data_IF_328825264784
#
_entry.id   IF_328825264784
#
_cell.length_a   1.000
_cell.length_b   1.000
_cell.length_c   1.000
_cell.angle_alpha   90.00
_cell.angle_beta   90.00
_cell.angle_gamma   90.00
#
_symmetry.space_group_name_H-M   'P 1'
#
loop_
_entity.id
_entity.type
_entity.pdbx_description
1 polymer ?
#
# COMPACT_ATOMS: atom_id res chain seq x y z
N UNK A 1 28.23 7.86 -3.66
CA UNK A 1 28.85 7.40 -4.25
C UNK A 1 27.87 6.48 -5.03
N UNK A 2 26.92 5.89 -4.56
CA UNK A 2 25.80 5.22 -5.31
C UNK A 2 25.20 5.88 -6.55
N UNK A 3 24.48 7.13 -6.33
CA UNK A 3 24.06 8.20 -7.15
C UNK A 3 25.06 8.85 -8.03
N UNK A 4 26.28 8.74 -7.69
CA UNK A 4 27.58 9.19 -8.40
C UNK A 4 27.77 8.36 -9.83
N UNK A 5 27.82 7.33 -9.37
CA UNK A 5 28.00 5.92 -10.64
C UNK A 5 27.20 5.06 -11.69
N UNK A 6 26.03 5.34 -10.72
CA UNK A 6 24.68 4.71 -10.93
C UNK A 6 23.61 5.71 -10.38
N UNK A 7 23.12 6.69 -11.72
CA UNK A 7 22.19 7.49 -11.39
C UNK A 7 20.80 7.21 -11.29
N UNK A 8 20.45 6.63 -10.16
CA UNK A 8 18.49 6.24 -10.55
C UNK A 8 18.06 7.12 -11.05
N UNK A 9 17.90 8.15 -11.60
CA UNK A 9 17.52 8.52 -12.70
C UNK A 9 17.18 8.01 -14.48
N UNK A 10 18.38 7.71 -14.52
CA UNK A 10 18.54 6.87 -15.66
C UNK A 10 18.36 5.15 -15.58
N UNK A 11 17.50 4.88 -14.43
CA UNK A 11 17.55 3.24 -14.62
C UNK A 11 15.64 3.41 -14.19
N UNK A 12 15.12 2.34 -14.97
CA UNK A 12 14.13 1.85 -14.55
C UNK A 12 13.84 0.73 -13.89
N UNK A 13 13.27 0.26 -12.82
CA UNK A 13 12.54 -1.41 -12.50
C UNK A 13 11.25 -1.30 -12.80
N UNK A 14 10.94 -3.23 -13.19
CA UNK A 14 9.44 -3.61 -13.20
C UNK A 14 9.76 -4.85 -12.12
N UNK A 15 8.69 -4.77 -11.77
CA UNK A 15 8.26 -5.97 -11.03
C UNK A 15 7.08 -6.70 -11.88
N UNK A 16 7.11 -7.82 -11.72
CA UNK A 16 6.04 -8.76 -12.46
C UNK A 16 6.01 -10.46 -11.93
N UNK A 17 5.03 -11.06 -11.23
CA UNK A 17 5.40 -12.19 -10.49
C UNK A 17 4.35 -13.45 -11.76
N UNK A 18 5.05 -14.74 -11.49
CA UNK A 18 4.31 -15.87 -12.21
C UNK A 18 4.54 -16.39 -11.21
N UNK A 19 3.09 -17.30 -11.44
CA UNK A 19 3.30 -18.62 -10.84
C UNK A 19 4.41 -19.56 -10.98
N UNK A 20 5.07 -20.17 -10.19
CA UNK A 20 5.82 -21.67 -10.72
C UNK A 20 5.19 -23.03 -10.51
N UNK A 21 6.06 -23.89 -11.41
CA UNK A 21 5.32 -25.58 -11.12
C UNK A 21 4.90 -25.72 -9.97
N UNK A 22 5.45 -26.03 -8.67
CA UNK A 22 5.40 -26.05 -7.48
C UNK A 22 4.02 -25.45 -6.87
N UNK A 23 3.40 -24.94 -7.94
CA UNK A 23 2.14 -24.35 -7.25
C UNK A 23 0.73 -25.65 -7.32
N UNK A 24 1.55 -26.68 -8.09
CA UNK A 24 1.16 -27.91 -7.97
C UNK A 24 0.25 -28.14 -9.46
N UNK A 25 -1.05 -29.09 -9.43
CA UNK A 25 -2.23 -29.40 -10.43
C UNK A 25 -3.08 -28.01 -10.84
N UNK A 26 -2.79 -26.63 -10.12
CA UNK A 26 -3.65 -25.47 -11.10
C UNK A 26 -2.76 -24.65 -11.89
N UNK A 27 -0.95 -25.28 -11.92
CA UNK A 27 -0.22 -24.30 -12.22
C UNK A 27 -0.48 -23.61 -13.86
N UNK A 28 -0.69 -24.72 -14.69
CA UNK A 28 -1.04 -24.33 -16.01
C UNK A 28 -2.13 -23.24 -16.10
N UNK A 29 -3.01 -23.54 -15.25
CA UNK A 29 -4.29 -22.45 -15.12
C UNK A 29 -4.27 -20.86 -14.37
N UNK A 30 -3.26 -21.08 -13.67
CA UNK A 30 -2.91 -19.87 -12.52
C UNK A 30 -1.71 -19.37 -13.56
N UNK A 31 -0.98 -20.07 -14.28
CA UNK A 31 -0.17 -19.26 -15.34
C UNK A 31 -1.19 -18.44 -16.01
N UNK A 32 -1.91 -19.08 -16.84
CA UNK A 32 -2.44 -18.55 -18.13
C UNK A 32 -3.69 -17.33 -17.08
N UNK A 33 -4.19 -17.21 -16.09
CA UNK A 33 -5.07 -16.14 -15.66
C UNK A 33 -3.83 -14.94 -15.18
N UNK A 34 -3.01 -15.55 -14.34
CA UNK A 34 -1.71 -14.65 -14.32
C UNK A 34 -1.36 -13.48 -15.22
N UNK A 35 -0.91 -14.38 -16.89
CA UNK A 35 -1.00 -13.72 -17.98
C UNK A 35 -2.00 -12.62 -18.44
N UNK A 36 -3.05 -13.00 -17.98
CA UNK A 36 -4.22 -12.39 -18.60
C UNK A 36 -4.15 -10.65 -17.77
N UNK A 37 -3.73 -10.71 -16.44
CA UNK A 37 -3.97 -9.57 -15.49
C UNK A 37 -2.70 -9.26 -15.63
N UNK A 38 -1.30 -9.27 -16.09
CA UNK A 38 -0.02 -9.23 -16.45
C UNK A 38 -0.30 -8.11 -17.84
N UNK A 39 -1.37 -8.66 -18.54
CA UNK A 39 -1.72 -7.84 -20.26
C UNK A 39 -2.56 -7.45 -19.80
N UNK A 40 -3.26 -6.52 -18.79
CA UNK A 40 -4.29 -5.59 -18.85
C UNK A 40 -4.04 -4.51 -19.84
N UNK A 41 -5.05 -3.66 -20.47
CA UNK A 41 -4.74 -2.34 -21.57
C UNK A 41 -4.47 -1.56 -20.24
N UNK A 42 -3.11 -0.91 -20.53
CA UNK A 42 -3.04 0.31 -20.15
C UNK A 42 -3.90 1.61 -20.61
N UNK A 43 -4.34 1.98 -21.84
CA UNK A 43 -5.20 3.21 -22.18
C UNK A 43 -6.19 2.78 -21.30
N UNK A 44 -7.25 1.46 -21.52
CA UNK A 44 -8.36 1.36 -20.57
C UNK A 44 -8.55 1.89 -19.49
N UNK A 45 -7.42 1.19 -18.85
CA UNK A 45 -7.33 1.12 -17.33
C UNK A 45 -6.88 2.18 -17.08
N UNK A 46 -5.96 3.56 -17.53
CA UNK A 46 -5.59 4.15 -17.28
C UNK A 46 -6.78 5.62 -17.11
N UNK A 47 -7.53 5.12 -18.23
CA UNK A 47 -8.91 6.35 -18.00
C UNK A 47 -9.89 5.93 -17.11
N UNK A 48 -9.97 4.66 -16.83
CA UNK A 48 -10.78 4.72 -15.20
C UNK A 48 -9.88 5.13 -14.16
N UNK A 49 -8.80 4.81 -14.16
CA UNK A 49 -7.99 5.28 -12.94
C UNK A 49 -7.91 6.74 -13.08
N UNK A 50 -8.10 7.13 -14.11
CA UNK A 50 -7.81 9.26 -14.27
C UNK A 50 -9.26 9.43 -13.40
N UNK A 51 -10.07 8.72 -13.55
CA UNK A 51 -11.33 9.16 -12.96
C UNK A 51 -11.50 9.48 -11.66
N UNK A 52 -10.91 8.40 -10.91
CA UNK A 52 -10.76 8.24 -9.87
C UNK A 52 -9.58 9.04 -9.04
N UNK A 53 -8.40 9.37 -9.46
CA UNK A 53 -8.04 10.41 -9.26
C UNK A 53 -8.55 11.99 -9.37
N UNK A 54 -9.13 12.26 -10.15
CA UNK A 54 -9.75 13.55 -10.58
C UNK A 54 -11.23 13.37 -9.47
N UNK A 55 -11.62 12.25 -8.80
CA UNK A 55 -12.67 12.41 -7.73
C UNK A 55 -11.73 12.75 -6.40
N UNK A 56 -10.68 12.11 -6.41
CA UNK A 56 -9.80 11.93 -4.89
C UNK A 56 -9.06 13.94 -5.60
N UNK A 57 -8.34 14.35 -5.78
CA UNK A 57 -8.17 15.04 -5.82
C UNK A 57 -8.80 16.42 -6.06
N UNK A 58 -10.35 16.40 -5.59
CA UNK A 58 -11.20 17.42 -4.96
C UNK A 58 -11.64 17.24 -3.56
N UNK A 59 -10.68 15.80 -2.92
CA UNK A 59 -11.10 15.51 -1.34
C UNK A 59 -10.13 16.63 -0.35
N UNK A 60 -10.59 17.20 0.52
CA UNK A 60 -9.48 17.52 1.80
C UNK A 60 -8.89 16.03 2.29
N UNK A 61 -9.73 15.59 2.46
CA UNK A 61 -9.29 14.16 3.20
C UNK A 61 -10.00 12.55 2.66
N UNK A 62 -9.56 11.67 2.54
CA UNK A 62 -10.01 10.67 2.24
C UNK A 62 -10.50 9.68 3.74
N UNK A 63 -11.18 8.93 3.67
CA UNK A 63 -12.04 8.31 4.47
C UNK A 63 -12.00 6.86 4.79
N UNK A 64 -11.18 5.93 5.40
CA UNK A 64 -11.05 4.41 4.76
C UNK A 64 -11.72 3.62 6.08
N UNK A 65 -12.88 3.58 5.59
CA UNK A 65 -13.90 2.40 7.30
C UNK A 65 -13.86 1.11 6.47
N UNK A 66 -13.22 0.32 7.62
CA UNK A 66 -13.73 -1.38 7.35
C UNK A 66 -15.28 -1.76 7.33
N UNK A 67 -15.18 -2.69 6.75
CA UNK A 67 -16.96 -3.10 6.79
C UNK A 67 -17.06 -4.55 7.91
N UNK A 68 -17.78 -5.15 8.54
CA UNK A 68 -18.29 -6.48 9.09
C UNK A 68 -17.09 -6.05 10.68
N UNK A 69 -16.45 -6.71 10.42
CA UNK A 69 -15.27 -7.37 11.79
C UNK A 69 -14.00 -6.65 11.58
N UNK A 70 -13.48 -6.10 10.15
CA UNK A 70 -12.73 -4.95 10.35
C UNK A 70 -12.99 -3.64 11.06
N UNK A 71 -11.99 -3.24 11.69
CA UNK A 71 -11.88 -2.03 12.90
C UNK A 71 -11.16 -0.58 12.22
N UNK A 72 -11.03 -0.93 10.54
CA UNK A 72 -10.16 0.28 10.30
C UNK A 72 -11.01 1.22 9.92
N UNK A 73 -10.39 2.23 10.41
CA UNK A 73 -11.36 3.83 10.89
C UNK A 73 -10.12 4.91 10.78
N UNK A 74 -9.73 5.16 9.45
CA UNK A 74 -8.87 5.96 9.19
C UNK A 74 -9.04 7.75 8.30
N UNK A 75 -8.58 8.70 8.89
CA UNK A 75 -9.09 9.79 8.09
C UNK A 75 -7.41 10.08 7.13
N UNK A 76 -6.89 9.87 5.97
CA UNK A 76 -6.31 10.34 5.37
C UNK A 76 -6.11 11.86 4.78
N UNK A 77 -4.77 12.44 5.12
CA UNK A 77 -5.19 13.73 4.83
C UNK A 77 -4.53 14.24 3.41
N UNK A 78 -5.28 14.77 2.47
CA UNK A 78 -4.57 15.56 0.94
C UNK A 78 -3.71 16.50 0.92
N UNK A 79 -3.06 16.78 -0.02
CA UNK A 79 -2.09 17.99 -0.34
C UNK A 79 -3.51 18.95 -0.93
N UNK A 80 -2.73 20.02 -0.54
CA UNK A 80 -3.87 21.40 -1.23
C UNK A 80 -3.51 21.52 -2.57
N UNK A 81 -4.03 21.76 -3.75
CA UNK A 81 -3.94 21.81 -5.10
C UNK A 81 -4.19 23.37 -4.91
N UNK A 82 -3.30 23.79 -5.62
CA UNK A 82 -3.36 25.49 -5.97
C UNK A 82 -4.18 25.52 -7.57
N UNK A 83 -3.63 24.58 -8.38
CA UNK A 83 -4.48 24.94 -9.60
C UNK A 83 -4.47 23.31 -10.21
N UNK A 84 -5.95 22.70 -9.94
CA UNK A 84 -6.43 21.48 -10.29
C UNK A 84 -6.03 21.36 -11.72
N UNK A 85 -6.19 22.23 -12.72
CA UNK A 85 -6.25 21.50 -13.99
C UNK A 85 -4.09 21.41 -14.29
N UNK A 86 -3.61 21.85 -13.39
CA UNK A 86 -1.79 21.33 -13.62
C UNK A 86 -1.31 20.83 -12.35
N UNK A 87 -2.05 20.33 -11.52
CA UNK A 87 -1.89 19.53 -10.41
C UNK A 87 -3.00 18.73 -9.94
N UNK A 88 -2.00 17.52 -9.62
CA UNK A 88 -2.55 16.26 -8.71
C UNK A 88 -1.94 15.87 -7.81
N UNK A 89 -2.62 15.12 -6.89
CA UNK A 89 -2.20 14.58 -5.75
C UNK A 89 -1.48 13.44 -5.84
N UNK A 90 -2.14 12.79 -7.19
CA UNK A 90 -1.85 11.10 -7.30
C UNK A 90 -1.35 11.04 -8.08
N UNK A 91 -0.71 9.73 -8.58
CA UNK A 91 0.30 9.26 -9.66
C UNK A 91 -0.66 8.11 -10.20
N UNK A 92 -1.07 8.29 -11.51
CA UNK A 92 -1.69 6.97 -12.44
C UNK A 92 -0.22 5.84 -12.71
N UNK A 93 -0.16 4.63 -11.77
CA UNK A 93 0.32 3.91 -11.89
C UNK A 93 0.19 2.71 -13.15
N UNK A 94 0.44 2.46 -14.05
CA UNK A 94 -0.03 2.05 -15.22
C UNK A 94 1.50 0.55 -14.97
N UNK A 95 1.04 -0.40 -16.11
CA UNK A 95 2.33 -1.44 -16.34
C UNK A 95 3.40 -0.99 -16.86
N UNK A 96 3.78 0.21 -16.32
CA UNK A 96 5.23 0.44 -16.02
C UNK A 96 6.21 -0.11 -15.27
N UNK A 97 5.70 0.71 -13.55
CA UNK A 97 6.60 -0.19 -12.39
C UNK A 97 6.32 -1.66 -12.16
N UNK A 98 4.99 -1.71 -11.98
CA UNK A 98 4.40 -2.33 -11.46
C UNK A 98 3.50 -3.42 -12.47
N UNK A 99 3.46 -4.77 -12.26
CA UNK A 99 2.86 -5.67 -12.95
C UNK A 99 1.87 -6.81 -12.17
N UNK A 100 0.82 -6.73 -12.09
CA UNK A 100 -0.07 -5.84 -12.89
C UNK A 100 -0.83 -4.44 -12.63
N UNK A 101 -1.04 -3.65 -13.41
CA UNK A 101 -1.98 -2.42 -13.37
C UNK A 101 -2.98 -2.51 -12.12
N UNK A 102 -3.24 -1.45 -11.46
CA UNK A 102 -4.94 -1.23 -10.98
C UNK A 102 -5.02 0.02 -9.80
N UNK A 103 -3.80 0.22 -9.32
CA UNK A 103 -3.24 1.42 -8.30
C UNK A 103 -3.66 2.61 -8.72
N UNK A 104 -4.08 3.42 -7.64
CA UNK A 104 -3.64 4.99 -8.04
C UNK A 104 -2.79 5.41 -6.24
N UNK A 105 -1.84 5.82 -6.40
CA UNK A 105 -1.23 6.28 -5.25
C UNK A 105 -0.10 7.81 -5.43
N UNK A 106 -0.42 7.86 -3.53
CA UNK A 106 -0.09 9.37 -3.62
C UNK A 106 0.80 9.18 -2.16
N UNK A 107 1.54 10.29 -1.69
CA UNK A 107 1.58 10.29 -0.19
C UNK A 107 0.95 11.45 0.23
N UNK A 108 0.13 11.18 1.48
CA UNK A 108 -0.46 12.14 2.12
C UNK A 108 0.41 12.92 2.96
N UNK A 109 -0.22 14.15 3.33
CA UNK A 109 -0.12 14.74 4.76
C UNK A 109 -0.09 13.79 6.01
N UNK A 110 1.27 13.94 6.25
CA UNK A 110 1.27 13.60 8.21
C UNK A 110 0.39 13.98 8.48
N UNK A 111 0.80 15.38 9.15
CA UNK A 111 -0.45 16.07 10.15
C UNK A 111 -2.19 15.97 9.70
N UNK A 112 -2.60 15.82 10.26
CA UNK A 112 -4.08 15.05 10.09
C UNK A 112 -4.84 13.84 9.61
N UNK A 113 -3.56 13.43 8.96
CA UNK A 113 -3.89 11.91 8.82
C UNK A 113 -3.76 11.37 10.15
N UNK A 114 -4.98 10.70 10.51
CA UNK A 114 -4.76 9.75 11.86
C UNK A 114 -6.20 8.68 12.23
N UNK A 115 -5.84 7.87 12.91
CA UNK A 115 -7.31 6.59 13.07
C UNK A 115 -6.43 5.27 13.37
N UNK A 116 -7.46 4.19 13.27
CA UNK A 116 -6.61 2.73 13.02
C UNK A 116 -6.78 2.06 11.36
N UNK A 117 -6.00 1.72 11.51
CA UNK A 117 -5.65 0.60 10.22
C UNK A 117 -5.72 -0.42 11.26
N UNK A 118 -6.73 -1.69 10.24
CA UNK A 118 -7.01 -3.22 11.18
C UNK A 118 -6.69 -4.33 9.50
N UNK A 119 -5.55 -5.29 9.79
CA UNK A 119 -5.61 -6.03 8.86
C UNK A 119 -5.68 -7.44 9.64
N UNK A 120 -7.20 -8.27 9.36
CA UNK A 120 -7.24 -9.48 10.06
C UNK A 120 -6.14 -10.38 9.78
N UNK A 121 -5.21 -10.42 8.45
CA UNK A 121 -4.26 -11.21 8.52
C UNK A 121 -3.24 -11.19 7.19
N UNK A 122 -1.43 -10.68 7.65
CA UNK A 122 -1.09 -10.31 6.44
C UNK A 122 0.20 -11.05 6.52
N UNK A 123 1.39 -11.20 5.74
CA UNK A 123 2.56 -11.66 6.18
C UNK A 123 3.40 -10.52 5.82
N UNK A 124 3.97 -9.87 6.35
CA UNK A 124 5.33 -9.19 6.19
C UNK A 124 6.74 -9.43 7.04
N UNK A 125 7.48 -9.91 5.63
CA UNK A 125 9.31 -10.09 5.64
C UNK A 125 8.84 -11.27 5.84
N UNK A 126 8.11 -12.17 5.44
CA UNK A 126 7.87 -13.75 5.70
C UNK A 126 7.17 -13.66 6.98
N UNK A 127 7.20 -13.15 7.39
CA UNK A 127 6.19 -13.40 9.15
C UNK A 127 5.03 -13.01 8.90
N UNK A 128 4.09 -14.00 9.28
CA UNK A 128 2.83 -13.71 9.53
C UNK A 128 2.14 -12.61 10.90
N UNK A 129 1.06 -12.35 10.45
CA UNK A 129 0.47 -11.19 11.73
C UNK A 129 -1.55 -11.63 11.29
N UNK A 130 -1.50 -12.07 12.71
CA UNK A 130 -3.24 -12.36 12.93
C UNK A 130 -3.74 -11.08 13.63
N UNK A 131 -4.71 -10.17 13.27
CA UNK A 131 -5.48 -9.43 13.62
C UNK A 131 -4.57 -8.16 13.67
N UNK A 132 -3.43 -7.66 12.84
CA UNK A 132 -2.42 -6.33 13.19
C UNK A 132 -3.16 -4.91 13.29
N UNK A 133 -3.15 -4.39 14.56
CA UNK A 133 -3.71 -3.05 14.17
C UNK A 133 -2.77 -2.02 14.79
N UNK A 134 -2.37 -1.32 13.59
CA UNK A 134 -1.82 0.10 13.96
C UNK A 134 -2.55 1.49 14.11
N UNK A 135 -2.17 2.22 15.23
CA UNK A 135 -2.99 3.27 15.67
C UNK A 135 -1.65 4.54 15.06
N UNK A 136 -2.68 5.70 14.27
CA UNK A 136 -2.11 7.05 13.54
C UNK A 136 -1.87 8.06 14.71
N UNK A 137 -1.63 9.02 14.74
CA UNK A 137 -1.60 10.46 14.64
C UNK A 137 -0.46 11.22 14.22
N UNK A 138 -1.38 12.04 13.85
CA UNK A 138 -0.65 13.09 12.35
C UNK A 138 0.46 12.69 11.88
N UNK A 139 -0.47 11.15 10.97
CA UNK A 139 0.58 10.60 10.36
C UNK A 139 1.18 9.61 10.83
N UNK A 140 2.26 9.28 11.75
CA UNK A 140 2.71 8.43 12.82
C UNK A 140 2.09 7.54 13.46
N UNK A 141 2.85 6.34 14.11
CA UNK A 141 2.48 5.21 14.61
C UNK A 141 2.77 5.91 16.23
N UNK A 142 1.42 5.94 16.83
CA UNK A 142 1.21 6.22 18.34
C UNK A 142 0.96 5.23 18.90
N UNK A 143 0.33 3.69 18.33
CA UNK A 143 0.28 2.23 18.73
C UNK A 143 0.18 1.22 17.83
N UNK A 144 -0.17 0.33 18.21
CA UNK A 144 0.43 -1.26 17.46
C UNK A 144 -0.07 -2.23 18.33
N UNK A 145 -0.92 -3.24 17.46
CA UNK A 145 -0.68 -4.84 18.44
C UNK A 145 -1.43 -5.51 17.37
N UNK A 146 -1.05 -6.99 17.70
CA UNK A 146 -1.51 -8.17 17.31
C UNK A 146 -1.89 -9.04 17.71
N UNK A 147 -2.21 -10.16 17.65
CA UNK A 147 -3.04 -11.52 17.90
C UNK A 147 -1.71 -12.65 17.64
N UNK A 148 -0.20 -12.60 18.02
CA UNK A 148 0.11 -13.51 17.79
C UNK A 148 0.70 -14.66 18.77
N UNK A 149 0.70 -13.98 19.71
CA UNK A 149 0.62 -14.47 21.05
C UNK A 149 -0.11 -13.93 22.29
N UNK A 150 -0.19 -14.82 23.63
CA UNK A 150 -0.61 -14.31 24.55
C UNK A 150 -1.33 -13.62 25.46
N UNK A 151 0.31 -12.99 25.06
CA UNK A 151 0.79 -11.34 25.82
C UNK A 151 0.42 -10.42 25.12
N UNK A 152 0.55 -9.46 25.31
CA UNK A 152 0.11 -7.94 24.99
C UNK A 152 1.59 -7.56 24.73
N UNK A 153 2.53 -7.86 25.69
CA UNK A 153 3.59 -7.47 25.48
C UNK A 153 4.71 -8.22 24.58
N UNK A 154 4.57 -9.53 24.17
CA UNK A 154 5.21 -10.08 23.34
C UNK A 154 4.49 -9.72 21.63
N UNK A 155 3.22 -9.58 21.67
CA UNK A 155 2.48 -9.13 20.39
C UNK A 155 3.12 -7.42 19.84
N UNK A 156 3.41 -6.95 21.01
CA UNK A 156 4.11 -5.38 20.69
C UNK A 156 5.45 -5.69 20.47
N UNK A 157 6.42 -6.18 21.39
CA UNK A 157 7.57 -6.57 20.66
C UNK A 157 7.95 -7.21 19.68
N UNK A 158 6.74 -8.13 19.13
CA UNK A 158 7.00 -8.95 17.68
C UNK A 158 6.77 -7.72 16.93
N UNK A 159 5.83 -6.80 16.85
CA UNK A 159 5.89 -5.72 15.87
C UNK A 159 6.91 -4.82 15.74
N UNK A 160 7.36 -4.26 17.14
CA UNK A 160 8.76 -3.49 17.32
C UNK A 160 9.87 -3.93 16.71
N UNK A 161 10.13 -5.36 16.61
CA UNK A 161 11.54 -5.89 16.22
C UNK A 161 11.76 -6.20 14.45
N UNK A 162 10.46 -6.39 13.96
CA UNK A 162 10.12 -6.83 12.54
C UNK A 162 9.03 -5.97 11.50
N UNK A 163 8.40 -4.83 12.17
CA UNK A 163 7.90 -3.75 11.45
C UNK A 163 8.45 -2.62 11.50
N UNK A 164 8.98 -2.14 12.65
CA UNK A 164 9.13 -1.36 13.27
C UNK A 164 10.89 -1.34 13.25
N UNK A 165 11.85 -1.90 13.23
CA UNK A 165 13.34 -2.21 13.00
C UNK A 165 13.84 -1.47 14.26
N UNK A 166 12.95 -1.48 15.36
CA UNK A 166 13.39 -1.09 16.41
C UNK A 166 13.06 0.29 16.88
N UNK A 167 12.76 1.22 15.58
CA UNK A 167 12.34 2.61 15.91
C UNK A 167 11.22 2.97 16.63
N UNK A 168 11.04 3.80 17.56
CA UNK A 168 10.02 4.20 18.61
C UNK A 168 8.79 5.03 17.23
N UNK A 169 8.75 5.11 16.08
CA UNK A 169 7.97 5.54 15.65
C UNK A 169 8.55 5.79 13.58
N UNK A 170 7.43 5.16 13.13
CA UNK A 170 7.41 5.54 11.92
C UNK A 170 6.12 6.10 11.33
N UNK A 171 6.05 6.71 9.97
CA UNK A 171 7.19 7.28 9.36
C UNK A 171 7.53 8.41 9.97
#
# INVERSE_FOLDING_TARGET
>A
MVQEYIKGDERSFTIIAFPIPEFGDDFEQMFKETVKINTLDSEIYGKVQQNIIDALDQAEYVKVLGKGDNKTNMKVQMHDLKNPLKETNFENCLADVNIPLGEVFTSPKLKGTEGILHVSQVYLNDLKYNDLQITFEDGKIKDYTCKNFDTEEENKKFIKQNVMFNHETLP
#
